data_IF_716349826743
#
_entry.id   IF_716349826743
#
_cell.length_a   1.000
_cell.length_b   1.000
_cell.length_c   1.000
_cell.angle_alpha   90.00
_cell.angle_beta   90.00
_cell.angle_gamma   90.00
#
_symmetry.space_group_name_H-M   'P 1'
#
loop_
_entity.id
_entity.type
_entity.pdbx_description
1 polymer ?
#
# COMPACT_ATOMS: atom_id res chain seq x y z
N UNK A 1 -52.07 -10.93 -11.86
CA UNK A 1 -51.42 -9.18 -11.53
C UNK A 1 -50.10 -9.56 -11.35
N UNK A 2 -48.74 -10.01 -11.69
CA UNK A 2 -47.83 -9.42 -11.37
C UNK A 2 -47.65 -8.67 -10.82
N UNK A 3 -47.08 -8.47 -9.25
CA UNK A 3 -46.87 -7.05 -8.62
C UNK A 3 -45.70 -6.79 -9.50
N UNK A 4 -45.72 -5.67 -9.89
CA UNK A 4 -44.08 -4.94 -10.16
C UNK A 4 -43.46 -4.73 -8.83
N UNK A 5 -42.82 -5.89 -8.85
CA UNK A 5 -41.44 -5.31 -7.60
C UNK A 5 -40.65 -4.13 -8.00
N UNK A 6 -41.31 -3.18 -6.90
CA UNK A 6 -40.73 -2.00 -6.90
C UNK A 6 -38.89 -2.39 -6.62
N UNK A 7 -38.24 -1.86 -7.62
CA UNK A 7 -36.52 -1.55 -7.68
C UNK A 7 -36.10 -0.58 -6.73
N UNK A 8 -35.80 -0.84 -6.24
CA UNK A 8 -34.49 0.17 -5.17
C UNK A 8 -33.94 0.74 -6.77
N UNK A 9 -34.22 2.79 -5.95
CA UNK A 9 -33.55 3.85 -7.09
C UNK A 9 -32.25 3.38 -6.64
N UNK A 10 -31.57 3.91 -7.50
CA UNK A 10 -29.68 4.07 -7.57
C UNK A 10 -29.53 5.15 -6.66
N UNK A 11 -28.55 5.25 -5.78
CA UNK A 11 -27.93 6.43 -5.08
C UNK A 11 -26.88 6.47 -6.12
N UNK A 12 -26.43 7.90 -6.30
CA UNK A 12 -25.46 8.84 -7.05
C UNK A 12 -24.74 9.35 -5.60
N UNK A 13 -23.46 8.44 -5.66
CA UNK A 13 -22.36 9.20 -4.71
C UNK A 13 -21.14 9.70 -5.02
N UNK A 14 -20.78 10.96 -5.26
CA UNK A 14 -19.41 11.98 -5.60
C UNK A 14 -17.90 11.21 -5.33
N UNK A 15 -17.77 10.59 -6.32
CA UNK A 15 -16.57 9.78 -6.32
C UNK A 15 -15.68 10.29 -6.88
N UNK A 16 -14.09 10.91 -6.64
CA UNK A 16 -12.65 10.41 -6.99
C UNK A 16 -12.38 9.38 -7.75
N UNK A 17 -11.85 9.21 -8.81
CA UNK A 17 -10.94 7.87 -9.42
C UNK A 17 -9.60 8.05 -9.63
N UNK A 18 -8.80 7.79 -8.63
CA UNK A 18 -7.46 8.37 -8.75
C UNK A 18 -6.12 7.27 -8.82
N UNK A 19 -5.06 7.76 -8.93
CA UNK A 19 -4.11 6.60 -9.05
C UNK A 19 -3.08 7.34 -8.08
N UNK A 20 -2.52 6.93 -7.34
CA UNK A 20 -1.55 7.12 -6.18
C UNK A 20 -0.12 6.35 -6.17
N UNK A 21 0.77 6.61 -6.92
CA UNK A 21 2.06 5.67 -6.93
C UNK A 21 1.52 4.43 -8.22
N UNK A 22 1.82 3.09 -7.67
CA UNK A 22 1.58 2.04 -8.53
C UNK A 22 0.01 1.44 -8.44
N UNK A 23 -0.77 1.97 -7.46
CA UNK A 23 -1.97 1.50 -6.99
C UNK A 23 -3.09 2.66 -7.58
N UNK A 24 -4.57 2.47 -7.96
CA UNK A 24 -5.76 2.80 -7.85
C UNK A 24 -6.51 2.84 -7.44
N UNK A 25 -7.74 3.31 -6.95
CA UNK A 25 -8.64 3.36 -5.84
C UNK A 25 -9.67 4.39 -6.35
N UNK A 26 -10.73 4.00 -5.76
CA UNK A 26 -12.09 5.29 -5.51
C UNK A 26 -11.82 5.98 -3.92
N UNK A 27 -11.74 7.46 -4.30
CA UNK A 27 -11.90 8.55 -3.34
C UNK A 27 -12.99 8.75 -2.76
N UNK A 28 -13.57 8.67 -1.92
CA UNK A 28 -14.70 9.31 -1.13
C UNK A 28 -14.54 10.36 -0.45
N UNK A 29 -14.82 11.56 0.08
CA UNK A 29 -15.31 12.29 1.23
C UNK A 29 -16.70 11.53 1.77
N UNK A 30 -16.41 11.40 3.40
CA UNK A 30 -16.94 10.70 4.33
C UNK A 30 -18.15 11.66 4.32
N UNK A 31 -18.77 12.77 4.48
CA UNK A 31 -19.83 13.35 4.17
C UNK A 31 -20.52 13.23 2.92
N UNK A 32 -19.89 12.66 1.81
CA UNK A 32 -20.53 12.25 0.42
C UNK A 32 -21.18 11.02 0.57
N UNK A 33 -20.88 10.24 1.42
CA UNK A 33 -21.69 8.88 1.37
C UNK A 33 -22.97 8.99 2.17
N UNK A 34 -23.93 8.22 1.89
CA UNK A 34 -25.02 7.86 2.33
C UNK A 34 -24.68 7.66 4.00
N UNK A 35 -25.86 8.57 4.77
CA UNK A 35 -25.17 8.58 6.78
C UNK A 35 -25.27 6.74 7.01
N UNK A 36 -26.19 6.19 6.63
CA UNK A 36 -25.65 4.50 7.28
C UNK A 36 -24.41 4.15 6.69
N UNK A 37 -23.53 4.64 5.66
CA UNK A 37 -22.14 4.09 4.90
C UNK A 37 -21.04 4.80 5.41
N UNK A 38 -21.66 6.33 6.37
CA UNK A 38 -20.63 6.81 7.22
C UNK A 38 -20.12 6.44 8.37
N UNK A 39 -20.95 5.69 9.06
CA UNK A 39 -20.58 4.57 10.45
C UNK A 39 -19.83 3.22 9.78
N UNK A 40 -18.97 2.78 10.73
CA UNK A 40 -17.91 1.81 10.05
C UNK A 40 -19.17 0.47 10.43
N UNK A 41 -19.31 -0.64 9.46
CA UNK A 41 -20.08 -1.42 9.93
C UNK A 41 -20.57 -2.08 8.34
N UNK A 42 -21.56 -3.16 8.30
CA UNK A 42 -21.76 -3.51 7.00
C UNK A 42 -22.70 -2.52 5.72
N UNK A 43 -23.13 -1.75 6.37
CA UNK A 43 -23.83 -0.36 5.16
C UNK A 43 -22.79 -0.05 4.49
N UNK A 44 -21.81 0.47 5.54
CA UNK A 44 -20.41 0.76 4.75
C UNK A 44 -19.35 -0.41 3.99
N UNK A 45 -19.82 -1.64 4.26
CA UNK A 45 -19.32 -2.39 3.71
C UNK A 45 -19.61 -3.36 2.34
N UNK A 46 -20.57 -3.09 2.33
CA UNK A 46 -21.75 -3.16 1.12
C UNK A 46 -21.73 -2.56 0.29
N UNK A 47 -21.78 -1.05 0.72
CA UNK A 47 -21.12 -0.21 -0.40
C UNK A 47 -20.08 0.01 -0.97
N UNK A 48 -19.09 -0.61 -0.20
CA UNK A 48 -17.48 -0.32 -1.12
C UNK A 48 -17.13 -1.36 -1.64
N UNK A 49 -17.74 -2.98 -1.38
CA UNK A 49 -17.82 -3.80 -1.87
C UNK A 49 -18.74 -3.58 -3.54
N UNK A 50 -19.39 -3.27 -3.66
CA UNK A 50 -20.59 -3.01 -4.64
C UNK A 50 -19.38 -1.95 -5.97
N UNK A 51 -19.49 -0.81 -4.72
CA UNK A 51 -18.35 0.21 -5.40
C UNK A 51 -16.97 -0.58 -6.62
N UNK A 52 -16.53 -1.69 -5.57
CA UNK A 52 -15.46 -2.24 -6.64
C UNK A 52 -15.62 -3.13 -7.46
N UNK A 53 -17.02 -4.04 -7.62
CA UNK A 53 -17.56 -4.95 -8.20
C UNK A 53 -16.92 -6.22 -7.29
N UNK A 54 -17.65 -6.20 -5.91
CA UNK A 54 -17.11 -7.75 -5.35
C UNK A 54 -18.30 -7.76 -4.46
N UNK A 55 -17.93 -9.70 -4.32
CA UNK A 55 -17.12 -10.23 -4.88
C UNK A 55 -17.75 -10.82 -6.24
N UNK A 56 -16.34 -10.80 -6.99
CA UNK A 56 -16.60 -11.16 -8.46
C UNK A 56 -16.50 -12.98 -8.69
N UNK A 57 -16.82 -14.05 -9.01
CA UNK A 57 -16.68 -14.82 -9.41
C UNK A 57 -15.86 -15.66 -10.27
N UNK A 58 -16.19 -14.87 -11.26
CA UNK A 58 -15.39 -14.56 -12.36
C UNK A 58 -14.22 -13.31 -12.57
N UNK A 59 -13.35 -12.85 -11.17
CA UNK A 59 -12.68 -12.24 -11.23
C UNK A 59 -12.20 -11.06 -12.06
N UNK A 60 -12.87 -10.48 -12.60
CA UNK A 60 -12.62 -9.41 -13.58
C UNK A 60 -13.42 -8.04 -12.96
N UNK A 61 -14.04 -8.39 -12.27
CA UNK A 61 -14.42 -6.99 -11.32
C UNK A 61 -14.83 -5.57 -12.80
N UNK A 62 -15.62 -7.06 -13.78
CA UNK A 62 -16.39 -5.84 -14.84
C UNK A 62 -17.73 -4.97 -14.13
N UNK A 63 -18.34 -5.59 -13.31
CA UNK A 63 -19.62 -4.75 -12.58
C UNK A 63 -19.29 -3.46 -11.50
N UNK A 64 -18.32 -3.11 -11.47
CA UNK A 64 -17.24 -1.85 -10.71
C UNK A 64 -16.38 -1.16 -10.92
N UNK A 65 -15.97 -0.43 -10.15
CA UNK A 65 -14.35 0.27 -10.37
C UNK A 65 -13.20 -0.37 -10.05
N UNK A 66 -13.15 -1.63 -9.63
CA UNK A 66 -12.12 -2.31 -9.51
C UNK A 66 -11.37 -2.81 -10.57
N UNK A 67 -10.44 -3.53 -10.73
CA UNK A 67 -9.64 -3.49 -11.95
C UNK A 67 -8.70 -5.47 -11.84
N UNK A 68 -9.44 -6.21 -10.95
CA UNK A 68 -9.51 -7.74 -10.47
C UNK A 68 -7.70 -7.86 -10.25
N UNK A 69 -6.80 -6.62 -9.09
CA UNK A 69 -6.05 -6.99 -8.82
C UNK A 69 -5.70 -6.69 -7.32
N UNK A 70 -5.02 -6.76 -6.66
CA UNK A 70 -4.50 -6.09 -5.22
C UNK A 70 -4.31 -4.60 -5.32
N UNK A 71 -3.73 -4.14 -6.74
CA UNK A 71 -3.44 -2.82 -6.50
C UNK A 71 -4.57 -1.89 -7.18
N UNK A 72 -5.41 -2.72 -8.07
CA UNK A 72 -6.83 -1.89 -8.18
C UNK A 72 -8.29 -2.18 -7.57
N UNK A 73 -8.13 -2.40 -6.44
CA UNK A 73 -9.52 -3.05 -6.00
C UNK A 73 -9.03 -2.65 -4.35
N UNK A 74 -9.74 -0.67 -4.24
CA UNK A 74 -9.08 -0.36 -3.60
C UNK A 74 -10.23 1.16 -3.18
N UNK A 75 -10.51 1.11 -1.91
CA UNK A 75 -11.31 2.82 -1.59
C UNK A 75 -10.47 3.25 -0.63
N UNK A 76 -10.82 4.56 -0.06
CA UNK A 76 -10.47 5.61 -0.02
C UNK A 76 -11.26 6.72 0.89
N UNK A 77 -11.61 7.06 1.69
CA UNK A 77 -12.47 7.52 2.42
C UNK A 77 -11.69 8.60 3.30
N UNK A 78 -12.02 10.11 3.13
CA UNK A 78 -11.27 11.41 3.21
C UNK A 78 -11.79 11.88 4.47
N UNK A 79 -11.69 12.45 5.36
CA UNK A 79 -12.66 13.44 6.00
C UNK A 79 -11.38 14.13 6.44
N UNK A 80 -12.24 15.58 7.07
CA UNK A 80 -11.57 16.46 8.09
C UNK A 80 -10.71 16.12 9.04
N UNK A 81 -9.63 16.32 9.22
CA UNK A 81 -8.94 15.59 10.85
C UNK A 81 -9.45 15.77 11.89
N UNK A 82 -9.77 15.05 12.54
CA UNK A 82 -10.16 15.16 14.23
C UNK A 82 -9.29 15.23 15.46
N UNK A 83 -7.94 14.72 14.71
CA UNK A 83 -6.75 14.40 15.02
C UNK A 83 -6.10 16.27 15.62
N UNK A 84 -5.22 16.43 16.52
CA UNK A 84 -4.72 17.70 16.71
C UNK A 84 -3.33 17.89 15.82
N UNK A 85 -3.27 19.09 14.84
CA UNK A 85 -1.62 18.95 14.22
C UNK A 85 -2.03 18.21 13.28
N UNK A 86 -3.16 17.80 12.46
CA UNK A 86 -3.79 16.88 11.13
C UNK A 86 -4.59 17.69 10.17
N UNK A 87 -4.45 17.44 8.97
CA UNK A 87 -5.43 18.21 7.80
C UNK A 87 -7.12 17.08 7.76
N UNK A 88 -5.83 15.87 7.76
CA UNK A 88 -7.57 15.14 7.16
C UNK A 88 -6.87 14.11 7.64
N UNK A 89 -8.34 12.93 8.06
CA UNK A 89 -8.09 11.45 8.41
C UNK A 89 -8.84 10.48 7.08
N UNK A 90 -7.75 9.92 6.82
CA UNK A 90 -7.44 8.95 5.92
C UNK A 90 -7.79 7.27 6.48
N UNK A 91 -8.83 6.98 5.80
CA UNK A 91 -9.33 5.63 6.23
C UNK A 91 -9.22 4.40 4.44
N UNK A 92 -8.18 3.52 4.58
CA UNK A 92 -8.45 2.60 3.78
C UNK A 92 -8.90 1.52 3.44
N UNK A 93 -9.78 0.81 2.59
CA UNK A 93 -10.48 -0.21 2.57
C UNK A 93 -9.42 -0.93 1.57
N UNK A 94 -8.91 -2.31 1.65
CA UNK A 94 -8.54 -3.19 0.73
C UNK A 94 -10.02 -4.42 0.21
N UNK A 95 -10.50 -4.29 -0.54
CA UNK A 95 -11.27 -5.06 -1.09
C UNK A 95 -10.87 -6.30 -1.44
N UNK A 96 -11.58 -7.64 -1.43
CA UNK A 96 -11.41 -8.55 -1.76
C UNK A 96 -11.90 -9.12 -3.17
N UNK A 97 -11.26 -9.34 -3.99
CA UNK A 97 -11.75 -9.76 -5.40
C UNK A 97 -12.97 -11.02 -5.54
N UNK A 98 -12.71 -11.66 -4.75
CA UNK A 98 -13.34 -12.91 -4.88
C UNK A 98 -14.41 -13.52 -3.58
N UNK A 99 -14.28 -12.60 -2.54
CA UNK A 99 -15.00 -12.90 -1.32
C UNK A 99 -15.59 -11.44 -0.97
N UNK A 100 -16.72 -11.62 -0.10
CA UNK A 100 -17.41 -10.08 0.48
C UNK A 100 -16.88 -9.87 1.55
N UNK A 101 -15.48 -9.27 1.35
CA UNK A 101 -14.51 -8.99 2.34
C UNK A 101 -13.69 -7.34 2.09
N UNK A 102 -13.77 -6.52 3.17
CA UNK A 102 -12.92 -5.33 2.82
C UNK A 102 -12.75 -5.17 3.97
N UNK A 103 -11.04 -5.11 3.85
CA UNK A 103 -9.86 -5.57 5.26
C UNK A 103 -9.43 -4.37 5.34
N UNK A 104 -9.70 -3.81 7.02
CA UNK A 104 -9.54 -2.48 7.33
C UNK A 104 -8.10 -2.30 8.08
N UNK A 105 -7.28 -3.67 7.98
CA UNK A 105 -6.33 -3.90 9.42
C UNK A 105 -5.22 -3.17 8.66
N UNK A 106 -4.65 -2.45 7.47
CA UNK A 106 -3.29 -2.13 7.41
C UNK A 106 -4.18 -0.62 6.39
N UNK A 107 -2.78 -0.24 5.41
CA UNK A 107 -2.66 1.07 5.22
C UNK A 107 -2.03 0.96 3.32
N UNK A 108 -2.47 1.74 2.89
CA UNK A 108 -1.85 1.69 1.45
C UNK A 108 -1.00 2.77 1.16
N UNK A 109 0.27 2.71 1.32
CA UNK A 109 1.52 3.62 1.39
C UNK A 109 1.16 4.41 -0.28
N UNK A 110 0.85 3.81 -1.38
CA UNK A 110 0.99 4.06 -2.47
C UNK A 110 0.05 4.72 -3.20
N UNK A 111 -1.21 4.73 -2.59
CA UNK A 111 -2.76 5.90 -2.33
C UNK A 111 -2.14 6.62 -1.33
N UNK A 112 -1.71 6.58 -0.59
CA UNK A 112 -1.40 8.26 0.52
C UNK A 112 -1.14 9.02 -0.12
N UNK A 113 0.38 9.18 -1.72
CA UNK A 113 0.30 9.97 -2.51
C UNK A 113 -0.73 10.92 -3.01
N UNK A 114 -2.04 9.89 -3.41
CA UNK A 114 -3.20 10.65 -3.95
C UNK A 114 -4.07 11.08 -2.65
N UNK A 115 -4.02 10.83 -1.57
CA UNK A 115 -5.02 11.25 -0.05
C UNK A 115 -4.14 12.89 0.02
N UNK A 116 -2.76 13.28 -0.28
CA UNK A 116 -2.38 14.38 -0.39
C UNK A 116 -2.93 15.52 -0.99
N UNK A 117 -3.11 15.03 -2.35
CA UNK A 117 -3.24 15.71 -3.46
C UNK A 117 -5.20 15.84 -3.53
N UNK A 118 -5.75 14.89 -3.42
CA UNK A 118 -7.11 14.91 -3.05
C UNK A 118 -7.92 15.59 -1.88
N UNK A 119 -7.13 15.80 -0.65
CA UNK A 119 -6.93 16.68 0.46
C UNK A 119 -7.24 18.16 -0.04
N UNK A 120 -6.17 18.22 -1.23
CA UNK A 120 -6.18 20.16 -1.07
C UNK A 120 -6.98 20.30 -2.64
N UNK A 121 -7.77 19.41 -3.24
CA UNK A 121 -8.38 19.72 -4.22
C UNK A 121 -9.97 19.72 -3.66
N UNK A 122 -10.05 18.67 -2.64
CA UNK A 122 -11.50 18.47 -2.00
C UNK A 122 -11.45 20.13 -0.77
N UNK A 123 -10.45 20.73 -0.43
CA UNK A 123 -10.77 22.19 0.14
C UNK A 123 -10.52 21.79 1.65
N UNK A 124 -9.66 20.59 2.28
CA UNK A 124 -9.64 20.32 3.38
C UNK A 124 -8.47 21.33 3.82
N UNK A 125 -7.43 21.14 3.28
CA UNK A 125 -6.32 21.99 3.51
C UNK A 125 -6.98 23.33 3.25
N UNK A 126 -6.29 24.11 3.91
CA UNK A 126 -6.20 25.93 4.10
C UNK A 126 -5.60 26.54 2.78
N UNK A 127 -6.48 27.50 1.96
CA UNK A 127 -5.99 28.18 1.36
C UNK A 127 -4.78 28.78 1.25
N UNK A 128 -5.15 29.59 2.59
CA UNK A 128 -3.74 30.20 2.27
C UNK A 128 -2.33 29.87 2.34
N UNK A 129 -2.34 28.37 2.38
CA UNK A 129 -1.11 27.35 2.46
C UNK A 129 -1.13 26.93 0.46
N UNK A 130 -1.89 27.42 -0.24
CA UNK A 130 -1.80 27.19 -1.41
C UNK A 130 -2.05 28.12 -2.11
N UNK A 131 -0.85 28.87 -2.54
CA UNK A 131 -0.57 30.20 -2.83
C UNK A 131 -1.37 30.66 -4.76
N UNK A 132 -1.80 31.54 -4.32
CA UNK A 132 -2.61 32.17 -5.75
C UNK A 132 -1.79 33.47 -6.07
N UNK A 133 -0.98 33.13 -6.57
CA UNK A 133 -0.21 34.27 -7.24
C UNK A 133 -0.29 35.00 -8.58
N UNK A 134 -1.64 35.04 -9.12
CA UNK A 134 -2.28 35.83 -10.09
C UNK A 134 -1.97 35.82 -11.45
N UNK A 135 -0.41 35.89 -11.42
CA UNK A 135 -0.06 36.21 -13.31
C UNK A 135 1.49 35.72 -13.26
N UNK A 136 1.85 35.13 -12.23
CA UNK A 136 3.28 34.26 -12.71
C UNK A 136 2.97 32.71 -12.30
N UNK A 137 3.41 31.97 -13.07
CA UNK A 137 3.40 30.44 -12.82
C UNK A 137 4.35 30.04 -11.57
N UNK A 138 3.90 30.28 -10.38
CA UNK A 138 4.45 30.02 -9.44
C UNK A 138 3.84 28.40 -8.92
N UNK A 139 5.04 27.32 -8.80
CA UNK A 139 5.17 25.51 -8.62
C UNK A 139 5.60 26.23 -7.01
N UNK A 140 4.44 25.44 -5.73
CA UNK A 140 5.27 25.35 -4.15
C UNK A 140 5.03 24.12 -3.94
N UNK A 141 5.56 23.72 -2.68
CA UNK A 141 5.11 22.52 -2.52
C UNK A 141 4.00 22.63 -0.49
N UNK A 142 3.09 21.87 -0.99
CA UNK A 142 2.03 21.75 0.24
C UNK A 142 2.38 21.03 0.99
N UNK A 143 2.60 20.88 2.20
CA UNK A 143 2.34 19.91 2.97
C UNK A 143 1.33 19.31 3.45
N UNK A 144 0.75 18.39 3.78
CA UNK A 144 -0.11 17.91 3.87
C UNK A 144 -0.19 16.93 5.26
N UNK A 145 -0.66 16.84 6.31
CA UNK A 145 -0.28 15.93 7.38
C UNK A 145 -1.76 15.30 7.46
N UNK A 146 -1.69 13.65 7.66
CA UNK A 146 -2.91 12.84 7.41
C UNK A 146 -2.25 12.08 8.31
N UNK A 147 -3.80 11.98 9.36
CA UNK A 147 -3.54 11.11 9.90
C UNK A 147 -4.46 9.68 9.42
N UNK A 148 -3.66 8.81 9.33
CA UNK A 148 -3.31 7.43 8.86
C UNK A 148 -4.94 6.46 9.64
N UNK A 149 -5.69 6.18 9.73
CA UNK A 149 -7.00 6.12 10.62
C UNK A 149 -7.20 4.34 10.81
N UNK A 150 -6.59 3.53 9.93
CA UNK A 150 -6.23 1.75 10.49
C UNK A 150 -5.41 1.62 11.28
N UNK A 151 -4.15 2.39 11.48
CA UNK A 151 -2.87 1.77 11.59
C UNK A 151 -2.75 3.23 12.82
N UNK A 152 -3.17 4.44 12.93
CA UNK A 152 -3.16 5.37 13.83
C UNK A 152 -1.79 6.04 13.76
N UNK A 153 -1.06 6.51 12.66
CA UNK A 153 -0.16 6.40 12.14
C UNK A 153 -0.20 8.50 11.44
N UNK A 154 1.05 9.08 11.73
CA UNK A 154 1.35 10.42 10.73
C UNK A 154 1.89 9.67 9.57
N UNK A 155 0.90 10.24 8.42
CA UNK A 155 1.65 10.70 7.25
C UNK A 155 2.21 11.78 6.73
N UNK A 156 2.90 12.50 6.16
CA UNK A 156 3.15 13.78 5.47
C UNK A 156 3.26 13.23 3.98
N UNK A 157 2.69 14.08 3.51
CA UNK A 157 2.41 14.26 1.74
C UNK A 157 2.78 15.44 1.42
N UNK A 158 4.13 15.81 0.42
CA UNK A 158 5.13 16.92 0.38
C UNK A 158 4.29 17.04 -1.58
N UNK A 159 2.85 17.93 -1.54
CA UNK A 159 2.46 17.92 -2.86
C UNK A 159 2.94 19.49 -3.68
N UNK A 160 3.34 18.85 -4.64
CA UNK A 160 3.69 20.03 -5.92
C UNK A 160 2.25 20.79 -6.29
N UNK A 161 1.67 21.90 -5.94
CA UNK A 161 0.61 23.43 -6.34
C UNK A 161 1.25 23.94 -6.82
N UNK A 162 0.37 24.18 -8.18
CA UNK A 162 0.88 25.65 -9.57
C UNK A 162 -0.16 26.32 -9.27
N UNK A 163 -0.18 27.28 -9.08
CA UNK A 163 -1.35 28.52 -9.33
C UNK A 163 -2.86 28.23 -8.26
N UNK A 164 -2.22 27.70 -6.69
CA UNK A 164 -3.24 26.93 -6.15
C UNK A 164 -3.90 25.66 -6.43
N UNK A 165 -3.48 25.25 -7.24
CA UNK A 165 -3.73 23.56 -8.49
C UNK A 165 -2.77 22.67 -8.03
N UNK A 166 -3.38 21.50 -7.51
CA UNK A 166 -2.37 20.07 -7.67
C UNK A 166 -1.62 20.01 -8.87
N UNK A 167 -0.58 20.15 -8.95
CA UNK A 167 0.43 19.97 -9.83
C UNK A 167 0.54 18.16 -10.62
N UNK A 168 -0.35 17.81 -11.39
CA UNK A 168 0.19 16.58 -11.93
C UNK A 168 1.40 16.30 -12.49
N UNK A 169 1.27 17.00 -13.70
CA UNK A 169 2.63 17.01 -14.58
C UNK A 169 4.15 16.85 -13.90
N UNK A 170 4.62 16.07 -14.96
CA UNK A 170 6.25 16.31 -14.17
C UNK A 170 7.20 15.44 -14.64
N UNK A 171 8.62 15.67 -14.52
CA UNK A 171 9.47 14.43 -15.36
C UNK A 171 9.25 13.46 -14.35
N UNK A 172 9.25 13.15 -12.89
CA UNK A 172 9.61 12.26 -12.20
C UNK A 172 8.73 10.89 -12.90
N UNK A 173 9.87 9.87 -13.05
CA UNK A 173 9.06 8.29 -13.57
C UNK A 173 9.50 7.36 -12.22
N UNK A 174 8.63 6.81 -12.46
CA UNK A 174 7.79 5.81 -11.75
C UNK A 174 7.87 4.48 -11.64
N UNK A 175 8.89 3.90 -11.77
CA UNK A 175 8.66 2.17 -12.44
C UNK A 175 7.48 1.46 -12.16
N UNK A 176 6.99 0.72 -13.35
CA UNK A 176 5.11 0.36 -12.80
C UNK A 176 3.96 1.60 -13.19
N UNK A 177 4.75 2.87 -13.53
CA UNK A 177 3.74 3.50 -13.73
C UNK A 177 3.94 3.92 -15.45
N UNK A 178 3.34 4.29 -16.31
CA UNK A 178 3.51 4.45 -18.08
C UNK A 178 4.17 5.62 -18.33
N UNK A 179 3.05 6.56 -17.41
CA UNK A 179 3.45 7.76 -17.80
C UNK A 179 4.39 9.19 -16.49
N UNK A 180 5.40 9.53 -16.96
CA UNK A 180 6.10 10.46 -15.68
C UNK A 180 4.92 11.67 -15.38
N UNK A 181 4.91 12.17 -14.29
CA UNK A 181 4.21 13.04 -13.58
C UNK A 181 4.65 13.75 -12.25
N UNK A 182 3.88 14.83 -11.80
CA UNK A 182 4.92 15.33 -10.84
C UNK A 182 5.57 14.59 -9.52
N UNK A 183 5.94 14.64 -9.09
CA UNK A 183 6.62 14.03 -7.41
C UNK A 183 5.92 14.55 -6.40
N UNK A 184 5.65 13.55 -5.92
CA UNK A 184 4.86 13.66 -4.27
C UNK A 184 5.59 12.96 -3.38
N UNK A 185 6.31 13.48 -2.58
CA UNK A 185 7.06 12.83 -1.42
C UNK A 185 6.21 12.43 -0.19
N UNK A 186 6.36 11.48 -0.07
CA UNK A 186 6.01 11.05 1.31
C UNK A 186 6.74 10.30 2.47
N UNK A 187 6.46 10.96 3.65
CA UNK A 187 7.41 10.63 4.77
C UNK A 187 6.14 10.03 5.59
N UNK A 188 6.55 8.49 6.24
CA UNK A 188 5.56 7.92 7.28
C UNK A 188 6.53 8.11 8.77
N UNK A 189 5.97 9.23 9.32
CA UNK A 189 6.77 9.12 10.89
C UNK A 189 6.28 8.15 11.75
N UNK A 190 7.59 7.90 12.31
CA UNK A 190 7.59 7.13 13.23
C UNK A 190 6.69 5.57 12.85
N UNK A 191 7.20 4.75 11.38
CA UNK A 191 6.29 3.80 11.09
C UNK A 191 6.42 2.54 11.57
N UNK A 192 7.47 2.13 13.08
CA UNK A 192 7.41 1.69 13.73
C UNK A 192 6.43 1.63 14.83
N UNK A 193 6.37 2.48 15.09
CA UNK A 193 5.20 2.75 16.55
C UNK A 193 3.95 2.68 16.32
N UNK A 194 3.80 1.76 17.37
CA UNK A 194 1.95 1.38 17.44
C UNK A 194 1.89 0.17 18.35
N UNK A 195 0.77 -0.64 18.40
CA UNK A 195 0.72 -2.22 19.29
C UNK A 195 1.41 -2.78 18.54
N UNK A 196 2.53 -3.17 19.29
CA UNK A 196 3.76 -3.75 19.36
C UNK A 196 4.97 -3.65 19.13
N UNK A 197 5.92 -3.79 19.42
CA UNK A 197 7.49 -3.44 19.15
C UNK A 197 7.50 -4.02 17.68
N UNK A 198 8.70 -3.42 16.86
CA UNK A 198 8.51 -3.37 15.34
C UNK A 198 8.97 -4.26 15.04
N UNK A 199 9.95 -5.29 16.00
CA UNK A 199 10.56 -6.72 15.59
C UNK A 199 9.50 -7.68 16.91
N UNK A 200 8.04 -8.23 16.48
CA UNK A 200 7.52 -8.45 17.13
C UNK A 200 7.89 -9.76 18.24
N UNK A 201 8.36 -10.29 17.93
CA UNK A 201 9.36 -11.85 18.44
C UNK A 201 10.71 -11.38 19.20
N UNK A 202 11.09 -10.36 18.93
CA UNK A 202 12.37 -9.49 20.29
C UNK A 202 13.33 -9.58 19.36
N UNK A 203 13.42 -10.23 17.91
CA UNK A 203 14.54 -10.71 17.39
C UNK A 203 14.52 -9.79 15.84
N UNK A 204 15.87 -10.05 15.26
CA UNK A 204 16.01 -9.36 13.78
C UNK A 204 15.74 -10.52 12.88
N UNK A 205 16.31 -11.94 12.96
CA UNK A 205 16.02 -12.99 12.31
C UNK A 205 15.35 -14.42 13.42
N UNK A 206 14.69 -14.59 12.85
CA UNK A 206 13.93 -16.05 13.66
C UNK A 206 14.27 -17.06 12.63
N UNK A 207 13.77 -18.18 13.21
CA UNK A 207 13.48 -19.71 13.02
C UNK A 207 12.11 -19.59 12.52
N UNK A 208 11.74 -19.72 11.40
CA UNK A 208 10.16 -20.19 11.06
C UNK A 208 9.62 -21.35 10.55
N UNK A 209 9.48 -22.06 11.33
CA UNK A 209 8.91 -23.32 11.12
C UNK A 209 7.35 -23.18 10.45
N UNK A 210 7.68 -23.95 9.14
CA UNK A 210 6.62 -23.65 8.03
C UNK A 210 5.81 -24.81 7.46
N UNK A 211 5.01 -25.48 8.13
CA UNK A 211 4.80 -27.29 7.50
C UNK A 211 4.61 -27.04 5.82
N UNK A 212 5.39 -28.68 5.68
CA UNK A 212 5.16 -28.75 4.20
C UNK A 212 6.65 -28.02 3.20
N UNK A 213 6.98 -27.20 4.39
CA UNK A 213 8.39 -26.12 3.44
C UNK A 213 9.54 -26.28 4.49
N UNK A 214 9.69 -26.26 5.51
CA UNK A 214 10.53 -26.56 6.21
C UNK A 214 10.90 -25.48 7.25
N UNK A 215 11.75 -25.22 7.76
CA UNK A 215 12.42 -23.89 8.79
C UNK A 215 12.95 -22.99 7.79
N UNK A 216 12.33 -21.63 7.73
CA UNK A 216 13.10 -20.78 7.06
C UNK A 216 12.79 -19.47 8.08
N UNK A 217 14.76 -18.52 7.61
CA UNK A 217 15.15 -18.13 8.29
C UNK A 217 14.48 -16.39 7.92
N UNK A 218 13.64 -15.81 8.76
CA UNK A 218 12.60 -14.81 8.60
C UNK A 218 12.70 -13.69 9.95
N UNK A 219 12.91 -13.07 8.54
CA UNK A 219 13.13 -11.07 9.62
C UNK A 219 11.39 -10.56 9.47
N UNK A 220 10.41 -10.56 10.78
CA UNK A 220 9.34 -10.56 10.97
C UNK A 220 9.40 -8.57 11.42
N UNK A 221 9.29 -7.80 10.42
CA UNK A 221 8.98 -6.38 10.77
C UNK A 221 7.87 -5.97 10.77
N UNK A 222 7.32 -5.55 11.72
CA UNK A 222 6.45 -3.86 11.96
C UNK A 222 6.88 -2.62 12.07
N UNK A 223 6.41 -2.27 10.70
CA UNK A 223 6.73 -1.10 10.29
C UNK A 223 6.45 -0.58 8.64
N UNK A 224 5.32 0.45 8.67
CA UNK A 224 4.62 0.55 7.90
C UNK A 224 3.46 0.01 7.24
N UNK A 225 3.85 -1.50 7.36
CA UNK A 225 2.82 -2.55 7.59
C UNK A 225 3.92 -3.90 8.05
N UNK A 226 3.35 -4.42 8.67
CA UNK A 226 3.69 -6.02 9.28
C UNK A 226 4.34 -6.99 8.03
N UNK A 227 5.68 -6.98 7.88
CA UNK A 227 6.18 -7.85 6.82
C UNK A 227 7.09 -9.13 7.06
N UNK A 228 6.75 -10.23 6.64
CA UNK A 228 7.14 -11.27 6.74
C UNK A 228 9.02 -11.34 5.62
N UNK A 229 9.71 -11.27 5.87
CA UNK A 229 10.67 -11.34 4.52
C UNK A 229 11.78 -12.84 4.78
N UNK A 230 11.94 -13.59 4.12
CA UNK A 230 12.53 -14.65 3.85
C UNK A 230 13.63 -14.60 2.69
N UNK A 231 15.11 -15.52 2.32
CA UNK A 231 15.54 -15.52 1.37
C UNK A 231 15.26 -16.55 0.28
N UNK A 232 15.39 -15.92 -1.12
CA UNK A 232 14.25 -16.39 -2.24
C UNK A 232 14.92 -17.55 -2.62
N UNK A 233 16.10 -18.23 -2.12
CA UNK A 233 17.23 -19.10 -2.37
C UNK A 233 16.41 -20.72 -1.31
N UNK A 234 16.05 -19.92 -0.09
CA UNK A 234 15.13 -20.69 0.76
C UNK A 234 13.92 -21.11 0.29
N UNK A 235 13.39 -20.68 -0.58
CA UNK A 235 12.16 -21.17 -1.36
C UNK A 235 12.31 -21.27 -2.69
N UNK A 236 13.52 -21.75 -3.22
CA UNK A 236 13.56 -22.01 -4.49
C UNK A 236 13.40 -20.69 -5.59
N UNK A 237 13.80 -19.86 -5.29
CA UNK A 237 13.57 -18.25 -6.33
C UNK A 237 14.75 -17.58 -6.22
N UNK A 238 15.29 -16.89 -7.26
CA UNK A 238 16.23 -15.79 -7.42
C UNK A 238 16.53 -14.67 -6.76
N UNK A 239 14.96 -14.58 -7.06
CA UNK A 239 14.75 -12.47 -6.70
C UNK A 239 14.63 -11.89 -8.05
N UNK A 240 14.36 -12.38 -8.90
CA UNK A 240 13.93 -12.09 -10.87
C UNK A 240 12.74 -12.26 -11.24
N UNK A 241 11.91 -13.21 -10.49
CA UNK A 241 10.85 -13.72 -11.48
C UNK A 241 10.09 -12.62 -11.70
N UNK A 242 8.82 -12.47 -12.35
CA UNK A 242 8.19 -11.42 -12.73
C UNK A 242 6.86 -12.70 -12.16
N UNK A 243 5.88 -11.82 -12.10
CA UNK A 243 4.49 -12.15 -12.00
C UNK A 243 3.96 -13.32 -12.25
N UNK A 244 4.04 -13.69 -13.46
CA UNK A 244 3.10 -14.89 -14.48
C UNK A 244 4.18 -16.66 -13.31
N UNK A 245 5.27 -16.03 -13.34
CA UNK A 245 6.28 -16.89 -13.08
C UNK A 245 5.33 -17.70 -11.49
N UNK A 246 5.26 -16.94 -10.64
CA UNK A 246 4.26 -16.92 -9.26
C UNK A 246 3.53 -16.94 -9.76
N UNK A 247 2.48 -16.18 -10.01
CA UNK A 247 0.99 -15.85 -10.12
C UNK A 247 0.59 -17.15 -10.49
N UNK A 248 1.01 -17.63 -12.12
CA UNK A 248 0.54 -18.67 -12.76
C UNK A 248 0.71 -20.18 -12.18
N UNK A 249 1.41 -20.04 -10.62
CA UNK A 249 2.09 -21.47 -10.33
C UNK A 249 1.24 -21.39 -8.87
N UNK A 250 -0.52 -22.82 -9.01
CA UNK A 250 -0.53 -22.40 -7.79
C UNK A 250 -0.06 -23.31 -6.56
N UNK A 251 1.21 -24.10 -6.48
CA UNK A 251 1.82 -24.66 -5.47
C UNK A 251 2.90 -23.04 -4.68
N UNK A 252 3.21 -22.82 -5.85
CA UNK A 252 4.04 -21.51 -5.41
C UNK A 252 3.04 -20.27 -4.28
N UNK A 253 1.89 -20.25 -4.69
CA UNK A 253 0.95 -19.25 -4.17
C UNK A 253 0.37 -20.13 -2.80
N UNK A 254 0.21 -21.69 -2.58
CA UNK A 254 0.14 -21.88 -1.41
C UNK A 254 0.78 -22.13 -0.80
N UNK A 255 2.37 -22.23 -0.85
CA UNK A 255 3.16 -21.97 -0.51
C UNK A 255 3.65 -20.61 0.53
N UNK A 256 3.63 -19.41 -0.52
CA UNK A 256 3.55 -18.16 0.16
C UNK A 256 2.34 -17.74 1.34
N UNK A 257 1.00 -18.58 0.49
CA UNK A 257 0.31 -18.46 1.52
C UNK A 257 -0.05 -18.95 3.31
N UNK A 258 0.80 -20.26 3.07
CA UNK A 258 1.59 -21.20 4.30
C UNK A 258 2.33 -20.19 4.95
N UNK A 259 3.26 -19.79 4.23
CA UNK A 259 4.51 -18.77 4.89
C UNK A 259 3.79 -17.63 5.92
N UNK A 260 2.77 -17.01 5.28
CA UNK A 260 2.49 -15.78 5.55
C UNK A 260 1.55 -16.02 6.45
N UNK A 261 0.79 -16.99 7.10
CA UNK A 261 -0.10 -17.60 7.92
C UNK A 261 0.68 -18.21 9.50
N UNK A 262 1.29 -18.95 8.85
CA UNK A 262 2.33 -19.06 9.55
C UNK A 262 3.28 -18.02 10.51
N UNK A 263 3.54 -16.77 9.86
CA UNK A 263 4.47 -15.68 10.43
C UNK A 263 3.40 -14.41 10.96
N UNK A 264 2.12 -14.68 10.20
CA UNK A 264 1.44 -13.76 11.28
C UNK A 264 0.94 -14.58 12.94
N UNK A 265 1.10 -15.66 12.84
CA UNK A 265 0.47 -16.23 14.12
C UNK A 265 1.89 -16.09 14.77
N UNK A 266 3.45 -15.97 14.26
CA UNK A 266 4.64 -15.84 15.25
C UNK A 266 4.47 -14.71 15.49
N UNK A 267 3.93 -13.30 14.46
CA UNK A 267 3.96 -12.05 14.95
C UNK A 267 3.11 -11.69 15.55
N UNK A 268 2.36 -12.74 16.15
CA UNK A 268 1.13 -12.19 17.25
C UNK A 268 -0.08 -11.60 16.66
N UNK A 269 -0.55 -11.38 15.52
CA UNK A 269 -1.11 -10.54 14.63
C UNK A 269 -2.53 -11.73 14.48
N UNK A 270 -2.69 -12.69 14.70
CA UNK A 270 -3.78 -13.79 14.47
C UNK A 270 -3.85 -15.11 15.99
N UNK A 271 -3.91 -15.70 16.31
CA UNK A 271 -3.88 -16.43 17.32
C UNK A 271 -4.23 -18.19 16.58
N UNK A 272 -4.99 -18.08 15.67
CA UNK A 272 -4.87 -19.58 14.74
C UNK A 272 -4.88 -19.14 13.32
N UNK A 273 -3.88 -20.26 12.32
CA UNK A 273 -3.86 -20.26 10.70
C UNK A 273 -5.06 -19.65 10.35
N UNK A 274 -6.72 -20.30 11.22
CA UNK A 274 -7.66 -20.57 10.50
C UNK A 274 -7.97 -19.12 10.39
N UNK A 275 -7.39 -17.88 11.28
CA UNK A 275 -8.00 -16.62 10.71
C UNK A 275 -7.54 -15.88 9.92
N UNK A 276 -6.09 -16.62 9.21
CA UNK A 276 -5.17 -15.78 7.97
C UNK A 276 -6.25 -15.68 6.88
N UNK A 277 -7.72 -16.34 6.59
CA UNK A 277 -8.48 -16.19 5.58
C UNK A 277 -9.09 -14.75 5.59
N UNK A 278 -9.51 -14.40 7.05
CA UNK A 278 -10.31 -12.62 6.72
C UNK A 278 -9.12 -12.26 7.13
N UNK A 279 -7.87 -12.05 7.16
CA UNK A 279 -7.16 -11.14 7.50
C UNK A 279 -5.61 -11.09 5.81
N UNK A 280 -6.27 -11.03 5.21
CA UNK A 280 -5.50 -11.16 3.96
C UNK A 280 -4.75 -10.18 3.88
N UNK A 281 -4.70 -9.04 3.83
CA UNK A 281 -4.17 -8.04 3.86
C UNK A 281 -2.57 -8.08 4.56
N UNK A 282 -2.26 -8.21 5.69
CA UNK A 282 -1.49 -8.74 6.58
C UNK A 282 -1.23 -9.88 6.98
N UNK A 283 -0.16 -10.40 7.48
CA UNK A 283 1.31 -9.81 6.70
C UNK A 283 1.35 -9.72 5.48
N UNK A 284 2.33 -8.92 4.93
CA UNK A 284 2.99 -9.39 3.64
C UNK A 284 4.01 -10.52 4.11
N UNK A 285 4.16 -11.11 2.56
CA UNK A 285 5.36 -12.14 2.76
C UNK A 285 6.38 -11.45 1.30
N UNK A 286 7.38 -10.78 1.86
CA UNK A 286 8.47 -10.58 0.96
C UNK A 286 9.80 -11.55 0.36
N UNK A 287 10.01 -11.93 -0.57
CA UNK A 287 11.83 -12.59 -0.91
C UNK A 287 12.68 -11.93 -1.44
N UNK A 288 13.61 -12.14 -0.94
CA UNK A 288 14.97 -11.34 -0.80
C UNK A 288 16.22 -12.16 -1.41
N UNK A 289 16.36 -11.04 -2.06
CA UNK A 289 18.19 -11.90 -3.17
C UNK A 289 19.39 -10.78 -3.50
N UNK A 290 19.95 -11.02 -2.84
CA UNK A 290 20.97 -9.89 -3.54
C UNK A 290 21.54 -9.34 -4.69
N UNK A 291 21.84 -8.48 -5.29
CA UNK A 291 21.80 -7.81 -6.55
C UNK A 291 21.91 -8.68 -7.39
N UNK A 292 20.77 -8.82 -8.69
CA UNK A 292 21.27 -9.26 -10.19
C UNK A 292 20.82 -8.85 -10.90
N UNK A 293 21.35 -9.07 -12.22
CA UNK A 293 20.82 -8.53 -13.36
C UNK A 293 19.44 -8.95 -13.89
N UNK A 294 18.60 -8.67 -14.11
CA UNK A 294 17.09 -9.00 -14.73
C UNK A 294 16.25 -7.75 -15.85
N UNK A 295 15.30 -8.23 -16.50
CA UNK A 295 14.53 -7.97 -17.19
C UNK A 295 13.07 -7.57 -16.67
N UNK A 296 12.71 -5.95 -16.48
CA UNK A 296 11.58 -5.93 -15.72
C UNK A 296 10.70 -6.29 -16.60
N UNK A 297 9.15 -6.20 -15.86
CA UNK A 297 7.68 -6.62 -16.94
C UNK A 297 8.11 -5.62 -18.18
N UNK A 298 8.18 -3.96 -18.88
CA UNK A 298 7.99 -3.89 -19.33
C UNK A 298 9.48 -3.80 -20.46
N UNK A 299 10.32 -4.54 -20.23
CA UNK A 299 11.32 -4.70 -20.92
C UNK A 299 12.84 -4.25 -20.75
N UNK A 300 12.74 -3.23 -19.88
CA UNK A 300 13.75 -2.73 -19.20
C UNK A 300 14.87 -3.21 -18.53
N UNK A 301 16.08 -3.79 -18.81
CA UNK A 301 17.04 -3.65 -18.14
C UNK A 301 17.14 -3.59 -17.15
N UNK A 302 17.42 -4.02 -16.08
CA UNK A 302 17.99 -3.90 -14.60
C UNK A 302 19.44 -4.44 -14.24
N UNK A 303 20.00 -3.63 -14.30
CA UNK A 303 22.11 -4.05 -13.98
C UNK A 303 22.32 -4.09 -12.28
N UNK A 304 23.09 -5.13 -11.84
CA UNK A 304 23.36 -5.12 -10.40
C UNK A 304 23.50 -4.24 -9.64
N UNK A 305 24.66 -3.22 -10.72
CA UNK A 305 25.43 -1.85 -9.99
C UNK A 305 23.97 -1.14 -9.88
N UNK A 306 22.53 -0.99 -10.40
CA UNK A 306 21.75 0.09 -10.55
C UNK A 306 20.76 -0.35 -9.28
N UNK A 307 21.01 -1.30 -8.53
CA UNK A 307 20.12 -1.83 -7.34
C UNK A 307 21.07 -2.46 -6.03
N UNK A 308 20.66 -2.26 -4.82
CA UNK A 308 21.38 -2.77 -4.06
C UNK A 308 20.78 -3.89 -3.56
N UNK A 309 19.54 -4.39 -3.69
CA UNK A 309 19.12 -5.43 -3.40
C UNK A 309 17.39 -5.90 -4.37
N UNK A 310 17.30 -7.48 -4.55
CA UNK A 310 16.32 -7.90 -5.33
C UNK A 310 15.26 -7.75 -4.32
N UNK A 311 13.74 -7.19 -4.60
CA UNK A 311 12.93 -7.88 -3.86
C UNK A 311 11.65 -8.57 -4.39
N UNK A 312 10.85 -9.66 -4.01
CA UNK A 312 9.62 -9.82 -4.62
C UNK A 312 8.40 -9.87 -3.18
N UNK A 313 7.32 -9.24 -3.54
CA UNK A 313 6.37 -9.14 -2.21
C UNK A 313 5.06 -9.25 -2.91
N UNK A 314 4.66 -10.27 -2.22
CA UNK A 314 2.97 -11.11 -2.54
C UNK A 314 1.95 -10.08 -1.72
N UNK A 315 0.92 -9.86 -2.53
CA UNK A 315 -0.02 -9.15 -1.54
C UNK A 315 -1.32 -9.96 -1.59
N UNK A 316 -2.55 -10.04 -1.30
CA UNK A 316 -3.46 -10.76 -1.17
C UNK A 316 -3.83 -12.31 -2.52
N UNK A 317 -2.73 -12.81 -2.01
CA UNK A 317 -2.19 -14.02 -2.34
C UNK A 317 -1.48 -13.70 -3.99
N UNK A 318 -1.27 -12.77 -4.21
CA UNK A 318 -0.47 -12.70 -5.12
C UNK A 318 0.81 -12.21 -5.15
N UNK A 319 1.86 -12.23 -6.45
CA UNK A 319 3.06 -11.24 -6.41
C UNK A 319 2.57 -10.08 -7.11
N UNK A 320 2.85 -8.72 -6.20
CA UNK A 320 2.54 -7.67 -6.88
C UNK A 320 3.71 -7.25 -7.86
N UNK A 321 2.42 -6.63 -8.64
CA UNK A 321 3.77 -6.38 -9.91
C UNK A 321 4.60 -5.31 -10.07
N UNK A 322 4.62 -4.07 -8.88
CA UNK A 322 5.61 -3.42 -9.10
C UNK A 322 5.90 -3.71 -7.19
N UNK A 323 5.37 -2.28 -6.67
CA UNK A 323 5.98 -2.38 -5.02
C UNK A 323 4.88 -1.82 -4.22
N UNK A 324 4.33 -2.47 -3.41
CA UNK A 324 3.57 -1.59 -2.56
C UNK A 324 4.27 -0.64 -1.43
N UNK A 325 3.77 0.55 -1.03
CA UNK A 325 4.30 1.46 -0.66
C UNK A 325 4.34 1.43 0.63
N UNK A 326 3.75 0.79 1.48
CA UNK A 326 4.00 0.60 2.90
C UNK A 326 4.96 -0.54 3.13
N UNK A 327 4.84 -1.81 1.68
CA UNK A 327 6.12 -2.74 2.35
C UNK A 327 7.26 -2.07 1.49
N UNK A 328 7.22 -0.86 1.03
CA UNK A 328 8.53 -0.26 0.42
C UNK A 328 9.29 0.39 1.87
N UNK A 329 8.24 1.11 2.87
CA UNK A 329 8.66 1.25 4.01
C UNK A 329 9.46 0.00 4.94
N UNK A 330 9.13 -1.05 5.06
CA UNK A 330 9.24 -2.50 5.99
C UNK A 330 10.99 -2.35 4.74
N UNK A 331 10.61 -2.42 3.86
CA UNK A 331 12.19 -2.88 2.87
C UNK A 331 12.71 -1.49 3.51
N UNK A 332 12.61 -0.28 3.56
CA UNK A 332 13.79 1.00 4.01
C UNK A 332 13.56 0.79 5.23
N UNK A 333 12.93 0.01 6.10
CA UNK A 333 13.43 0.53 7.38
C UNK A 333 14.35 -1.06 7.95
N UNK A 334 14.13 -2.25 7.29
CA UNK A 334 15.03 -3.40 7.59
C UNK A 334 16.23 -3.20 7.20
N UNK A 335 16.52 -2.74 5.95
CA UNK A 335 17.81 -2.29 4.99
C UNK A 335 18.61 -1.41 6.09
N UNK A 336 17.91 -0.39 7.28
CA UNK A 336 18.83 0.83 7.48
C UNK A 336 19.10 -0.11 9.02
N UNK A 337 18.70 -1.49 9.42
CA UNK A 337 18.98 -1.80 10.26
C UNK A 337 19.76 -3.37 9.93
N UNK A 338 21.45 -3.43 10.95
CA UNK A 338 22.48 -4.23 10.25
C UNK A 338 21.56 -5.26 11.15
N UNK A 339 21.67 -6.45 10.34
CA UNK A 339 21.64 -7.75 10.77
C UNK A 339 20.51 -8.64 10.42
N UNK A 340 19.21 -7.75 9.94
CA UNK A 340 18.27 -8.12 9.15
C UNK A 340 18.41 -8.77 7.80
N UNK A 341 17.79 -9.48 7.21
CA UNK A 341 17.44 -10.10 5.95
C UNK A 341 17.74 -9.39 4.79
N UNK A 342 17.36 -8.23 4.79
CA UNK A 342 16.82 -6.84 4.05
C UNK A 342 18.05 -6.47 4.15
N UNK A 343 18.90 -6.32 5.06
CA UNK A 343 20.03 -5.62 4.92
C UNK A 343 21.23 -6.33 4.84
N UNK A 344 21.26 -7.44 4.98
CA UNK A 344 22.23 -8.64 4.91
C UNK A 344 22.22 -8.91 3.07
N UNK A 345 21.12 -9.06 2.54
CA UNK A 345 20.92 -9.02 1.38
C UNK A 345 21.32 -7.90 0.41
N UNK A 346 21.49 -6.62 0.99
CA UNK A 346 22.26 -5.42 0.18
C UNK A 346 23.24 -5.42 0.24
N UNK A 347 23.81 -6.19 1.01
CA UNK A 347 25.68 -6.50 1.35
C UNK A 347 26.50 -5.89 2.68
N UNK A 348 24.76 -5.92 3.93
CA UNK A 348 25.42 -5.34 5.46
C UNK A 348 25.70 -4.11 5.55
N UNK A 349 25.71 -3.89 6.88
CA UNK A 349 26.15 -2.67 7.03
C UNK A 349 25.29 -1.45 7.21
N UNK A 350 25.90 0.05 7.78
CA UNK A 350 25.14 0.85 8.13
C UNK A 350 24.11 1.66 6.50
N UNK A 351 22.83 1.89 6.50
CA UNK A 351 22.43 2.28 5.26
C UNK A 351 21.18 3.36 5.88
N UNK A 352 21.04 4.28 5.39
CA UNK A 352 20.10 5.23 5.26
C UNK A 352 19.12 5.76 4.11
N UNK A 353 19.75 4.69 3.12
CA UNK A 353 18.75 3.93 1.87
C UNK A 353 19.06 2.89 1.32
N UNK A 354 17.74 2.25 0.63
CA UNK A 354 18.26 1.34 -0.38
C UNK A 354 17.82 0.99 -1.98
N UNK A 355 18.53 1.58 -3.04
CA UNK A 355 17.62 1.01 -4.37
C UNK A 355 17.32 -0.49 -4.71
N UNK A 356 16.10 -0.68 -4.75
CA UNK A 356 15.60 -2.21 -4.50
C UNK A 356 14.94 -2.23 -6.32
N UNK A 357 15.59 -3.63 -6.81
CA UNK A 357 14.86 -4.41 -8.03
C UNK A 357 13.41 -4.54 -8.11
N UNK A 358 12.46 -4.53 -7.97
CA UNK A 358 11.06 -5.15 -8.31
C UNK A 358 10.28 -5.38 -9.49
N UNK A 359 9.62 -6.04 -9.85
CA UNK A 359 9.35 -6.71 -11.30
C UNK A 359 8.76 -5.93 -11.96
N UNK A 360 8.65 -4.39 -11.81
CA UNK A 360 8.47 -3.20 -13.04
C UNK A 360 9.71 -2.51 -13.04
N UNK A 361 10.86 -2.81 -12.24
CA UNK A 361 12.14 -1.77 -12.41
C UNK A 361 12.35 -1.40 -10.98
N UNK A 362 12.98 -0.72 -10.84
CA UNK A 362 13.61 0.13 -9.29
C UNK A 362 12.87 0.97 -8.34
N UNK A 363 13.39 1.00 -7.06
CA UNK A 363 12.84 2.16 -6.18
C UNK A 363 13.51 2.39 -5.36
N UNK A 364 13.85 3.18 -5.05
CA UNK A 364 14.87 3.97 -3.70
C UNK A 364 13.22 4.61 -2.59
N UNK A 365 14.67 4.19 -1.72
CA UNK A 365 13.47 4.26 -0.22
C UNK A 365 14.54 4.52 0.78
N UNK A 366 14.44 5.30 1.37
CA UNK A 366 15.12 6.16 2.46
C UNK A 366 14.26 5.55 4.13
N UNK A 367 15.23 5.42 5.76
CA UNK A 367 14.79 5.54 6.40
C UNK A 367 15.90 5.93 7.69
N UNK A 368 15.29 6.38 8.67
CA UNK A 368 16.11 7.26 9.77
C UNK A 368 16.34 6.11 10.77
N UNK A 369 17.19 5.33 11.24
CA UNK A 369 17.23 4.19 11.83
C UNK A 369 18.28 4.56 12.94
N UNK A 370 17.64 4.22 14.13
CA UNK A 370 18.73 4.50 15.37
C UNK A 370 19.01 3.16 16.30
N UNK A 371 19.91 2.91 17.10
CA UNK A 371 19.91 2.21 18.35
C UNK A 371 19.77 2.67 19.66
N UNK A 372 18.68 2.53 20.16
CA UNK A 372 18.82 3.22 21.61
C UNK A 372 18.63 2.28 22.61
N UNK A 373 19.57 2.29 23.63
CA UNK A 373 19.35 1.14 24.63
C UNK A 373 19.13 -0.25 24.31
N UNK A 374 20.22 -1.00 23.19
CA UNK A 374 19.63 -1.70 22.83
C UNK A 374 18.43 -2.42 21.81
N UNK A 375 17.64 -1.00 22.05
CA UNK A 375 16.83 -0.84 20.93
C UNK A 375 16.88 -0.45 19.76
N UNK A 376 16.31 -0.61 18.48
CA UNK A 376 15.92 -0.06 17.28
C UNK A 376 15.14 0.79 17.25
N UNK A 377 15.01 2.40 16.42
CA UNK A 377 14.19 2.75 16.72
C UNK A 377 14.20 3.28 15.40
N UNK A 378 13.01 3.72 14.61
CA UNK A 378 12.80 4.50 13.49
C UNK A 378 12.19 5.68 13.53
N UNK A 379 12.41 6.86 12.96
CA UNK A 379 11.73 8.14 13.38
C UNK A 379 10.89 8.68 11.75
N UNK A 380 11.65 7.64 10.65
CA UNK A 380 10.72 8.28 9.72
C UNK A 380 11.47 7.68 8.33
N UNK A 381 10.54 7.04 7.35
CA UNK A 381 10.57 6.35 6.13
C UNK A 381 10.08 7.09 5.31
N UNK A 382 11.05 6.93 3.88
CA UNK A 382 11.00 8.22 2.85
C UNK A 382 10.70 7.39 1.70
N UNK A 383 9.82 8.38 0.59
CA UNK A 383 9.37 7.49 -0.58
C UNK A 383 9.29 8.80 -1.64
N UNK A 384 9.42 8.70 -2.44
CA UNK A 384 8.72 9.86 -3.89
C UNK A 384 7.40 8.84 -4.44
N UNK A 385 6.62 9.13 -4.68
CA UNK A 385 5.87 8.85 -5.51
C UNK A 385 4.98 9.81 -6.76
N UNK A 386 4.21 9.73 -7.03
CA UNK A 386 3.22 10.57 -8.25
C UNK A 386 2.00 10.21 -8.10
N UNK A 387 1.07 10.91 -7.87
CA UNK A 387 -0.46 10.94 -7.93
C UNK A 387 -1.17 11.63 -9.21
N UNK A 388 -2.66 10.95 -9.72
CA UNK A 388 -3.12 11.83 -10.81
C UNK A 388 -4.40 11.29 -10.45
N UNK A 389 -5.64 12.30 -11.09
CA UNK A 389 -7.02 12.46 -10.92
C UNK A 389 -7.13 11.54 -12.42
N UNK A 390 -7.62 10.21 -12.01
CA UNK A 390 -8.23 9.57 -13.61
C UNK A 390 -9.49 9.86 -14.05
N UNK A 391 -10.47 10.11 -12.94
CA UNK A 391 -12.06 10.63 -13.29
C UNK A 391 -12.45 11.05 -12.02
N UNK A 392 -13.56 12.06 -12.40
CA UNK A 392 -14.00 12.90 -11.24
C UNK A 392 -15.61 12.08 -11.49
N UNK A 393 -16.53 12.42 -10.87
CA UNK A 393 -17.97 12.59 -11.25
C UNK A 393 -18.52 11.38 -9.93
N UNK A 394 -20.00 10.89 -10.32
CA UNK A 394 -20.86 9.79 -9.69
C UNK A 394 -20.86 8.77 -10.08
N UNK A 395 -20.13 7.96 -8.71
CA UNK A 395 -20.63 6.29 -9.53
C UNK A 395 -22.28 5.93 -8.88
N UNK A 396 -22.84 5.03 -9.44
CA UNK A 396 -24.14 4.38 -9.23
C UNK A 396 -24.40 3.76 -8.57
N UNK A 397 -24.70 2.70 -7.39
CA UNK A 397 -25.09 1.73 -7.01
C UNK A 397 -27.03 1.34 -6.81
N UNK A 398 -27.46 0.42 -6.66
CA UNK A 398 -28.75 -0.04 -6.09
C UNK A 398 -28.94 0.32 -4.68
N UNK A 399 -29.68 1.16 -4.20
CA UNK A 399 -29.84 1.74 -2.96
C UNK A 399 -30.03 0.74 -1.84
N UNK A 400 -30.98 -0.86 -2.24
CA UNK A 400 -30.81 -2.27 -1.44
C UNK A 400 -29.76 -2.93 -1.38
N UNK A 401 -28.45 -2.12 -1.89
CA UNK A 401 -27.27 -2.88 -2.28
C UNK A 401 -26.19 -2.91 -0.93
N UNK A 402 -26.53 -1.84 0.37
CA UNK A 402 -26.34 -1.65 1.10
C UNK A 402 -26.68 -1.06 2.30
#
# INVERSE_FOLDING_TARGET
MSGLISQAPQVKIPATYMRGGTSKGVFFRLEDLPERAQIPGPARDNLLLRVIGSPDPYGKQTDGMGGATSSTSKTVIVSKSTQPDHDVDYLFGQVSIDKPVVDWSGNCGNLTAAVGAFAISSGYVDKERTPDNGAVTVTETVTVRIWQANIHKTIIAKVPVTNGEVQETGDFELDGVTFPAAEVQVEFINPADGEGAMFPTGNLVDDLDVPGVGTLKATMINAGIPTVFINADAVGYNGTELQDVINGNPEALAMFETIRAYGAVKMGLIQSIKEAAVRQHTPKVAFVAPPADYSASSGKTIVTNDIDVLVRALSMGKLHHAMMGTAAVAIATAAAIPGTLVNLAAGGGDRTSVTFGHPSGTLQVGAEAKEINGQWTVTKAIMSRSARVLMEGWIRIPGDSF
#
